data_IF_402415514061
#
_entry.id   IF_402415514061
#
_cell.length_a   1.000
_cell.length_b   1.000
_cell.length_c   1.000
_cell.angle_alpha   90.00
_cell.angle_beta   90.00
_cell.angle_gamma   90.00
#
_symmetry.space_group_name_H-M   'P 1'
#
loop_
_entity.id
_entity.type
_entity.pdbx_description
1 polymer ?
#
# COMPACT_ATOMS: atom_id res chain seq x y z
N UNK A 1 18.45 -60.04 -2.70
CA UNK A 1 18.35 -59.99 -0.91
C UNK A 1 17.25 -58.63 -1.23
N UNK A 2 15.95 -59.52 0.14
CA UNK A 2 15.74 -59.53 1.31
C UNK A 2 15.65 -57.92 1.78
N UNK A 3 14.94 -57.16 2.06
CA UNK A 3 13.59 -58.25 2.96
C UNK A 3 12.55 -56.48 3.84
N UNK A 4 11.34 -56.26 3.60
CA UNK A 4 10.52 -54.95 3.88
C UNK A 4 11.34 -54.77 5.18
N UNK A 5 10.57 -53.20 5.32
CA UNK A 5 9.41 -53.52 6.66
C UNK A 5 9.16 -51.58 6.58
N UNK A 6 7.74 -51.63 6.95
CA UNK A 6 6.76 -50.06 6.97
C UNK A 6 6.84 -50.30 8.43
N UNK A 7 6.44 -48.55 8.56
CA UNK A 7 5.77 -48.04 9.33
C UNK A 7 5.14 -46.58 9.02
N UNK A 8 4.20 -46.72 9.53
CA UNK A 8 2.55 -47.13 9.77
C UNK A 8 2.73 -46.10 10.93
N UNK A 9 1.88 -44.91 11.11
CA UNK A 9 1.48 -44.10 12.50
C UNK A 9 1.89 -42.79 13.00
N UNK A 10 1.52 -42.44 13.26
CA UNK A 10 0.20 -41.40 13.49
C UNK A 10 0.30 -40.07 13.37
N UNK A 11 -1.47 -40.07 12.63
CA UNK A 11 -2.17 -38.38 13.05
C UNK A 11 -2.20 -37.99 14.30
N UNK A 12 -2.40 -37.27 14.88
CA UNK A 12 -2.73 -36.40 15.60
C UNK A 12 -4.00 -35.89 15.58
N UNK A 13 -5.01 -35.69 15.37
CA UNK A 13 -6.04 -34.97 15.56
C UNK A 13 -6.69 -34.94 16.97
N UNK A 14 -6.91 -33.59 17.77
CA UNK A 14 -7.80 -33.93 18.75
C UNK A 14 -7.44 -32.51 19.93
N UNK A 15 -7.95 -31.98 20.01
CA UNK A 15 -9.21 -31.64 20.18
C UNK A 15 -9.75 -30.07 20.44
N UNK A 16 -10.87 -29.82 19.55
CA UNK A 16 -12.01 -28.62 20.32
C UNK A 16 -12.69 -28.96 21.52
N UNK A 17 -12.88 -28.44 22.59
CA UNK A 17 -13.53 -28.59 23.72
C UNK A 17 -13.37 -26.59 23.75
N UNK A 18 -14.49 -25.60 24.19
CA UNK A 18 -15.70 -26.14 24.48
C UNK A 18 -16.49 -25.67 25.35
N UNK A 19 -17.08 -23.88 25.35
CA UNK A 19 -18.19 -23.18 25.69
C UNK A 19 -18.49 -22.37 24.72
N UNK A 20 -20.31 -22.24 24.52
CA UNK A 20 -21.21 -23.11 24.76
C UNK A 20 -21.94 -21.50 25.35
N UNK A 21 -23.08 -21.62 23.91
CA UNK A 21 -24.45 -20.82 23.73
C UNK A 21 -25.10 -21.50 22.97
N UNK A 22 -25.73 -22.61 22.67
CA UNK A 22 -27.13 -23.12 22.57
C UNK A 22 -28.03 -21.81 22.30
N UNK A 23 -28.36 -22.06 20.83
CA UNK A 23 -29.90 -20.89 21.07
C UNK A 23 -30.22 -21.52 19.74
N UNK A 24 -30.80 -22.44 19.38
CA UNK A 24 -32.33 -22.44 18.68
C UNK A 24 -32.88 -21.94 17.64
N UNK A 25 -33.04 -22.92 16.77
CA UNK A 25 -34.05 -22.48 15.19
C UNK A 25 -35.16 -22.32 15.53
N UNK A 26 -35.30 -20.85 14.98
CA UNK A 26 -37.21 -20.71 14.33
C UNK A 26 -38.17 -19.58 14.92
N UNK A 27 -38.78 -19.01 14.19
CA UNK A 27 -39.04 -18.76 13.00
C UNK A 27 -39.24 -16.93 12.76
N UNK A 28 -38.92 -16.50 11.66
CA UNK A 28 -39.10 -15.19 11.39
C UNK A 28 -40.16 -14.27 12.38
N UNK A 29 -39.48 -12.96 12.15
CA UNK A 29 -40.08 -11.69 12.53
C UNK A 29 -39.45 -10.96 11.82
N UNK A 30 -40.47 -10.52 10.59
CA UNK A 30 -39.69 -9.44 9.87
C UNK A 30 -40.10 -8.00 10.44
N UNK A 31 -39.21 -6.92 10.46
CA UNK A 31 -39.22 -6.03 10.73
C UNK A 31 -39.40 -4.84 9.14
N UNK A 32 -40.03 -4.29 8.46
CA UNK A 32 -40.24 -3.09 7.80
C UNK A 32 -39.42 -2.20 7.70
N UNK A 33 -38.45 -2.03 7.11
CA UNK A 33 -37.77 -1.22 6.85
C UNK A 33 -38.80 -0.19 4.82
N UNK A 34 -39.16 1.10 5.84
CA UNK A 34 -40.12 1.52 4.49
C UNK A 34 -39.18 2.49 3.55
N UNK A 35 -38.71 1.63 2.51
CA UNK A 35 -38.07 2.93 1.33
C UNK A 35 -38.88 2.83 0.97
N UNK A 36 -39.15 4.70 1.17
CA UNK A 36 -40.40 5.72 0.02
C UNK A 36 -39.29 5.28 -1.31
N UNK A 37 -40.05 4.81 -2.52
CA UNK A 37 -39.74 4.71 -3.80
C UNK A 37 -39.98 6.05 -4.02
N UNK A 38 -39.26 6.83 -4.82
CA UNK A 38 -39.48 8.19 -5.43
C UNK A 38 -38.85 8.02 -6.94
N UNK A 39 -39.39 7.84 -8.21
CA UNK A 39 -38.96 8.58 -9.68
C UNK A 39 -40.72 8.21 -10.12
N UNK A 40 -40.26 9.17 -11.28
CA UNK A 40 -39.65 10.17 -12.06
C UNK A 40 -40.56 11.50 -12.54
N UNK A 41 -39.69 12.28 -13.12
CA UNK A 41 -40.40 13.49 -14.36
C UNK A 41 -40.30 14.79 -14.55
N UNK A 42 -39.08 15.41 -14.24
CA UNK A 42 -39.04 16.19 -15.37
C UNK A 42 -40.20 17.71 -15.56
N UNK A 43 -39.71 19.19 -16.23
CA UNK A 43 -38.17 20.14 -15.91
C UNK A 43 -38.34 21.47 -15.81
N UNK A 44 -37.81 21.74 -15.35
CA UNK A 44 -37.64 23.58 -15.80
C UNK A 44 -36.53 24.17 -15.09
N UNK A 45 -35.65 25.20 -15.73
CA UNK A 45 -34.65 25.93 -15.83
C UNK A 45 -34.66 26.87 -14.99
N UNK A 46 -33.72 27.21 -14.88
CA UNK A 46 -32.84 29.22 -15.22
C UNK A 46 -31.84 28.76 -13.92
N UNK A 47 -30.29 29.63 -14.64
CA UNK A 47 -29.16 29.91 -14.20
C UNK A 47 -29.94 31.14 -13.71
N UNK A 48 -29.02 31.57 -12.38
CA UNK A 48 -27.86 33.07 -12.32
C UNK A 48 -27.12 32.60 -11.43
N UNK A 49 -25.82 32.94 -12.53
CA UNK A 49 -24.20 33.16 -11.34
C UNK A 49 -24.26 34.85 -11.13
N UNK A 50 -23.41 34.55 -10.04
CA UNK A 50 -22.97 35.78 -9.09
C UNK A 50 -22.34 35.33 -7.77
N UNK A 51 -21.21 36.12 -7.67
CA UNK A 51 -19.88 35.54 -6.73
C UNK A 51 -20.33 36.08 -5.04
N UNK A 52 -19.82 35.02 -4.41
CA UNK A 52 -19.63 35.15 -2.89
C UNK A 52 -18.21 34.29 -2.10
N UNK A 53 -17.17 35.16 -2.42
CA UNK A 53 -15.96 34.76 -2.37
C UNK A 53 -15.72 35.27 -0.79
N UNK A 54 -15.04 34.26 -0.05
CA UNK A 54 -14.75 33.84 1.54
C UNK A 54 -13.71 32.47 1.79
N UNK A 55 -12.76 32.49 2.49
CA UNK A 55 -10.95 32.55 1.86
C UNK A 55 -10.84 31.24 1.73
N UNK A 56 -10.34 30.73 1.35
CA UNK A 56 -9.20 29.56 0.96
C UNK A 56 -8.30 30.11 2.02
N UNK A 57 -8.21 29.31 3.15
CA UNK A 57 -7.19 28.81 3.89
C UNK A 57 -7.87 27.03 4.71
N UNK A 58 -8.15 26.52 3.40
CA UNK A 58 -7.62 25.04 3.63
C UNK A 58 -6.40 24.57 3.21
N UNK A 59 -6.04 24.20 4.34
CA UNK A 59 -4.48 23.74 4.42
C UNK A 59 -4.55 21.94 3.36
N UNK A 60 -3.78 22.19 1.80
CA UNK A 60 -3.79 21.05 0.98
C UNK A 60 -3.36 20.01 1.35
N UNK A 61 -4.52 19.23 2.31
CA UNK A 61 -4.66 18.15 2.12
C UNK A 61 -5.36 17.48 0.99
N UNK A 62 -4.54 16.91 0.03
CA UNK A 62 -5.02 16.90 -1.53
C UNK A 62 -5.76 14.90 -1.26
N UNK A 63 -6.77 14.94 -0.42
CA UNK A 63 -7.46 13.87 -0.58
C UNK A 63 -7.29 13.10 -1.90
N UNK A 64 -6.43 12.28 -1.68
CA UNK A 64 -6.21 11.29 -2.84
C UNK A 64 -7.63 10.12 -2.91
N UNK A 65 -8.14 10.07 -4.12
CA UNK A 65 -8.64 8.87 -4.12
C UNK A 65 -8.57 7.59 -3.61
N UNK A 66 -8.96 6.93 -2.55
CA UNK A 66 -8.36 5.64 -2.63
C UNK A 66 -8.56 4.69 -3.29
N UNK A 67 -7.81 3.84 -4.24
CA UNK A 67 -8.09 3.14 -5.25
C UNK A 67 -7.44 3.78 -6.48
N UNK A 68 -6.48 4.83 -6.28
CA UNK A 68 -5.76 5.52 -7.46
C UNK A 68 -4.45 4.72 -7.94
N UNK A 69 -4.27 4.27 -8.98
CA UNK A 69 -3.18 3.01 -9.91
C UNK A 69 -2.57 4.39 -10.09
N UNK A 70 -1.17 4.11 -9.74
CA UNK A 70 -0.29 5.07 -10.41
C UNK A 70 -0.70 7.07 -10.80
N UNK A 71 0.51 7.14 -10.80
CA UNK A 71 1.09 9.03 -10.40
C UNK A 71 1.09 9.31 -9.07
N UNK A 72 0.82 10.97 -8.80
CA UNK A 72 1.04 11.35 -7.35
C UNK A 72 0.38 10.57 -6.42
N UNK A 73 0.66 10.38 -5.91
CA UNK A 73 -0.38 10.03 -4.19
C UNK A 73 -0.30 10.92 -2.93
N UNK A 74 -0.21 12.13 -3.20
CA UNK A 74 0.12 13.77 -2.36
C UNK A 74 1.56 12.94 -1.41
N UNK A 75 1.62 14.14 -0.77
CA UNK A 75 2.72 14.00 0.22
C UNK A 75 1.97 13.67 1.47
N UNK A 76 2.57 12.93 2.34
CA UNK A 76 2.91 12.23 3.79
C UNK A 76 2.93 13.33 4.86
N UNK A 77 2.87 12.86 5.76
CA UNK A 77 2.83 13.90 7.25
C UNK A 77 4.32 14.55 7.04
N UNK A 78 5.04 13.56 6.98
CA UNK A 78 6.62 14.16 7.07
C UNK A 78 7.02 14.93 6.35
N UNK A 79 6.25 15.22 4.91
CA UNK A 79 6.92 16.66 4.04
C UNK A 79 7.35 15.52 2.50
N UNK A 80 7.40 13.87 2.66
CA UNK A 80 7.61 13.09 1.48
C UNK A 80 6.55 12.97 0.77
N UNK A 81 6.67 13.52 -0.58
CA UNK A 81 5.81 12.79 -1.91
C UNK A 81 5.93 11.73 -2.09
N UNK A 82 5.02 10.92 -2.58
CA UNK A 82 4.69 9.64 -2.80
C UNK A 82 4.40 10.07 -4.62
N UNK A 83 5.09 9.57 -5.26
CA UNK A 83 4.64 9.03 -6.68
C UNK A 83 4.21 7.38 -6.75
N UNK A 84 3.07 6.73 -7.31
CA UNK A 84 2.78 5.25 -7.61
C UNK A 84 3.10 4.79 -8.71
N UNK A 85 3.99 4.30 -9.22
CA UNK A 85 4.22 3.12 -10.08
C UNK A 85 2.92 2.85 -11.60
N UNK A 86 3.40 2.75 -12.37
CA UNK A 86 1.89 2.48 -13.51
C UNK A 86 0.60 1.37 -13.29
N UNK A 87 1.47 0.37 -12.82
CA UNK A 87 0.53 -0.88 -11.90
C UNK A 87 0.41 -0.97 -10.02
N UNK A 88 0.41 0.40 -9.55
CA UNK A 88 0.73 -0.03 -8.26
C UNK A 88 -0.06 1.61 -7.58
N UNK A 89 -1.34 0.87 -6.88
CA UNK A 89 -1.99 1.86 -5.86
C UNK A 89 -1.51 2.57 -5.10
N UNK A 90 -1.60 3.75 -4.86
CA UNK A 90 -1.64 4.54 -3.74
C UNK A 90 -1.31 4.20 -2.62
N UNK A 91 -2.31 3.17 -2.18
CA UNK A 91 -2.46 2.58 -1.17
C UNK A 91 -1.40 1.91 -0.89
N UNK A 92 -0.79 0.77 -1.88
CA UNK A 92 0.19 -0.12 -2.37
C UNK A 92 1.48 0.58 -2.09
N UNK A 93 1.67 1.86 -2.77
CA UNK A 93 3.01 2.70 -2.50
C UNK A 93 2.96 3.24 -1.67
N UNK A 94 2.25 3.14 -0.31
CA UNK A 94 2.20 3.71 0.74
C UNK A 94 2.72 2.39 1.89
N UNK A 95 2.07 1.39 1.28
CA UNK A 95 2.68 0.41 1.97
C UNK A 95 4.02 -0.27 2.05
N UNK A 96 4.25 0.24 0.81
CA UNK A 96 6.04 -0.16 0.76
C UNK A 96 6.66 0.74 1.06
N UNK A 97 6.54 1.97 2.04
CA UNK A 97 7.27 3.18 2.68
C UNK A 97 7.94 2.56 3.63
N UNK A 98 6.88 2.43 5.01
CA UNK A 98 7.53 2.00 6.44
C UNK A 98 8.75 0.70 5.92
N UNK A 99 7.97 -0.29 5.36
CA UNK A 99 9.30 -1.25 4.84
C UNK A 99 10.20 -1.37 4.49
N UNK A 100 10.12 -0.23 3.40
CA UNK A 100 11.39 0.05 3.06
C UNK A 100 12.56 1.30 3.86
N UNK A 101 12.02 1.97 4.60
CA UNK A 101 12.28 2.76 5.55
C UNK A 101 13.08 2.17 6.96
N UNK A 102 12.53 1.24 7.10
CA UNK A 102 12.78 0.57 8.39
C UNK A 102 14.55 -0.83 7.46
N UNK A 103 14.54 -0.65 6.64
CA UNK A 103 15.72 -1.66 6.42
C UNK A 103 16.74 -0.94 6.24
N UNK A 104 17.57 -1.91 6.50
CA UNK A 104 19.07 -1.90 5.97
C UNK A 104 20.06 -1.46 4.97
N UNK A 105 20.45 -0.39 4.55
CA UNK A 105 20.82 -0.19 3.36
C UNK A 105 22.18 -0.68 3.11
N UNK A 106 22.81 -0.80 1.86
CA UNK A 106 24.09 -1.39 1.29
C UNK A 106 24.75 -0.52 0.41
N UNK A 107 25.94 -0.14 0.12
CA UNK A 107 26.34 0.59 -1.16
C UNK A 107 26.51 -0.73 -2.00
N UNK A 108 25.83 -0.30 -3.34
CA UNK A 108 25.45 -1.90 -4.23
C UNK A 108 26.05 -0.95 -5.73
N UNK A 109 27.02 -1.56 -6.39
CA UNK A 109 27.18 -1.29 -7.72
C UNK A 109 27.27 -1.86 -8.59
N UNK A 110 27.29 -2.21 -9.87
CA UNK A 110 27.20 -3.40 -10.74
C UNK A 110 28.70 -2.89 -11.99
N UNK A 111 29.00 -1.46 -11.85
CA UNK A 111 30.39 -1.07 -12.42
C UNK A 111 30.90 -0.42 -11.46
N UNK A 112 32.27 -0.78 -11.24
CA UNK A 112 33.29 -0.26 -10.34
C UNK A 112 33.44 0.81 -10.14
N UNK A 113 33.36 1.43 -11.64
CA UNK A 113 34.03 3.05 -12.19
C UNK A 113 32.59 3.80 -11.77
N UNK A 114 32.04 3.50 -11.66
CA UNK A 114 30.45 4.57 -11.08
C UNK A 114 30.05 4.31 -9.98
N UNK A 115 29.48 5.53 -8.95
CA UNK A 115 29.39 5.72 -7.98
C UNK A 115 28.39 4.97 -7.27
N UNK A 116 28.50 4.13 -6.17
CA UNK A 116 27.45 2.60 -5.74
C UNK A 116 26.63 3.90 -5.13
N UNK A 117 24.92 2.75 -5.12
CA UNK A 117 23.90 3.80 -4.52
C UNK A 117 23.50 2.43 -3.83
N UNK A 118 23.34 3.53 -2.57
CA UNK A 118 22.76 3.01 -0.96
C UNK A 118 21.36 2.19 -1.92
N UNK A 119 21.34 0.64 -1.67
CA UNK A 119 20.49 -0.69 -1.95
C UNK A 119 19.98 -1.71 -0.81
N UNK A 120 18.84 -1.54 -0.74
CA UNK A 120 18.43 -2.84 -0.39
C UNK A 120 17.79 -3.93 -1.56
N UNK A 121 17.84 -4.81 -1.28
CA UNK A 121 17.02 -6.02 -2.03
C UNK A 121 16.05 -7.02 -1.64
N UNK A 122 14.67 -7.41 -1.86
CA UNK A 122 14.79 -8.42 -1.65
C UNK A 122 13.64 -8.05 -0.42
N UNK A 123 13.09 -6.70 -0.54
CA UNK A 123 11.94 -6.54 0.41
C UNK A 123 10.25 -7.24 0.66
N UNK A 124 9.81 -8.16 1.03
CA UNK A 124 8.22 -8.46 1.00
C UNK A 124 7.38 -7.23 1.03
N UNK A 125 6.87 -7.20 0.23
CA UNK A 125 5.63 -5.93 1.28
C UNK A 125 4.35 -6.65 0.36
N UNK A 126 2.94 -7.29 1.48
CA UNK A 126 1.32 -7.50 1.03
C UNK A 126 1.33 -6.29 0.70
N UNK A 127 0.81 -5.99 -0.69
CA UNK A 127 -0.75 -5.50 -0.75
C UNK A 127 -1.46 -5.22 -0.45
N UNK A 128 -2.21 -3.77 0.46
CA UNK A 128 -3.46 -4.03 1.00
C UNK A 128 -4.63 -3.83 -0.08
N UNK A 129 -4.39 -3.87 -1.02
CA UNK A 129 -5.49 -3.94 -2.29
C UNK A 129 -5.80 -4.99 -2.89
N UNK A 130 -4.55 -6.15 -3.10
CA UNK A 130 -4.74 -7.42 -3.85
C UNK A 130 -4.84 -8.39 -2.86
N UNK A 131 -3.82 -8.00 -1.56
CA UNK A 131 -3.44 -9.48 -0.98
C UNK A 131 -2.08 -9.92 -1.39
N UNK A 132 -1.48 -9.53 -2.64
CA UNK A 132 -0.51 -10.55 -3.13
C UNK A 132 0.66 -9.68 -2.49
N UNK A 133 1.95 -10.50 -2.29
CA UNK A 133 3.45 -10.00 -1.47
C UNK A 133 4.02 -9.88 -2.56
N UNK A 134 4.54 -9.06 -3.21
CA UNK A 134 5.94 -8.31 -3.79
C UNK A 134 6.85 -8.33 -3.35
N UNK A 135 8.15 -9.08 -4.04
CA UNK A 135 9.77 -8.29 -3.84
C UNK A 135 9.85 -7.70 -4.39
N UNK A 136 10.16 -6.22 -3.16
CA UNK A 136 10.72 -5.36 -3.65
C UNK A 136 11.87 -4.80 -3.44
N UNK A 137 12.83 -4.26 -4.43
CA UNK A 137 14.09 -3.84 -4.35
C UNK A 137 14.04 -2.15 -4.38
N UNK A 138 15.27 -1.77 -3.61
CA UNK A 138 14.95 0.09 -3.25
C UNK A 138 15.91 0.49 -3.04
N UNK A 139 16.48 1.37 -3.63
CA UNK A 139 17.80 2.22 -3.59
C UNK A 139 17.27 4.05 -3.52
N UNK A 140 18.41 4.73 -2.20
CA UNK A 140 18.39 6.16 -2.87
C UNK A 140 18.97 6.71 -3.82
N UNK A 141 18.84 7.44 -4.73
CA UNK A 141 19.20 8.52 -5.84
C UNK A 141 20.44 8.77 -5.27
N UNK A 142 21.43 9.33 -6.27
CA UNK A 142 23.19 9.78 -5.80
C UNK A 142 22.56 10.88 -5.36
N UNK A 143 21.85 11.94 -5.44
CA UNK A 143 21.30 13.33 -5.15
C UNK A 143 20.85 12.86 -3.44
N UNK A 144 20.09 11.73 -3.28
CA UNK A 144 19.56 11.65 -2.22
C UNK A 144 18.46 12.40 -1.87
N UNK A 145 17.78 12.86 -2.64
CA UNK A 145 16.37 13.58 -3.00
C UNK A 145 15.38 12.55 -2.99
N UNK A 146 15.30 11.55 -3.37
CA UNK A 146 14.52 10.52 -3.92
C UNK A 146 15.20 8.95 -3.37
N UNK A 147 14.10 8.09 -2.79
CA UNK A 147 13.87 7.33 -2.25
C UNK A 147 13.24 6.82 -3.56
N UNK A 148 13.55 5.31 -4.86
CA UNK A 148 13.42 4.32 -5.37
C UNK A 148 13.24 3.16 -5.05
N UNK A 149 11.50 2.94 -5.21
CA UNK A 149 11.36 1.52 -4.70
C UNK A 149 10.71 0.64 -6.12
N UNK A 150 11.32 -0.65 -5.87
CA UNK A 150 10.52 -1.17 -7.75
C UNK A 150 10.35 -2.84 -7.26
N UNK A 151 9.92 -3.20 -8.41
CA UNK A 151 9.85 -4.64 -8.47
C UNK A 151 11.02 -5.09 -9.18
N UNK A 152 12.03 -6.23 -9.02
CA UNK A 152 13.10 -6.79 -9.83
C UNK A 152 13.27 -6.45 -10.82
N UNK A 153 14.09 -6.29 -11.89
CA UNK A 153 13.49 -6.71 -13.38
C UNK A 153 12.50 -5.29 -14.27
N UNK A 154 11.97 -5.11 -13.00
CA UNK A 154 10.74 -3.88 -13.44
C UNK A 154 11.13 -2.29 -13.20
N UNK A 155 11.74 -1.25 -13.52
CA UNK A 155 11.61 -0.22 -12.72
C UNK A 155 10.79 0.66 -12.52
N UNK A 156 9.95 0.96 -13.14
CA UNK A 156 8.69 1.74 -13.56
C UNK A 156 7.23 0.93 -13.70
N UNK A 157 6.81 -0.02 -13.15
CA UNK A 157 5.53 -1.52 -13.72
C UNK A 157 5.11 -0.88 -12.20
N UNK A 158 5.83 -1.91 -11.29
CA UNK A 158 5.23 -2.09 -9.75
C UNK A 158 6.29 -1.74 -9.02
N UNK A 159 5.81 -0.49 -7.93
CA UNK A 159 6.81 0.32 -6.76
C UNK A 159 6.08 1.93 -7.22
N UNK A 160 7.34 2.47 -6.30
CA UNK A 160 6.97 4.20 -5.58
C UNK A 160 8.33 4.56 -5.89
N UNK A 161 8.27 5.94 -6.21
CA UNK A 161 8.86 7.15 -6.01
C UNK A 161 8.91 8.09 -4.38
N UNK A 162 9.52 7.99 -3.96
CA UNK A 162 9.12 8.93 -2.47
C UNK A 162 10.75 10.44 -2.35
N UNK A 163 9.82 11.33 -2.76
CA UNK A 163 11.03 12.74 -2.48
C UNK A 163 10.76 13.14 -1.20
N UNK A 164 11.88 13.10 -0.91
CA UNK A 164 11.99 13.55 0.25
C UNK A 164 11.99 15.00 0.47
N UNK A 165 11.75 16.33 1.73
CA UNK A 165 11.11 17.79 1.82
C UNK A 165 12.61 17.77 1.33
N UNK A 166 13.78 17.57 1.14
CA UNK A 166 15.02 18.76 0.78
C UNK A 166 16.45 17.92 0.02
N UNK A 167 17.35 18.08 -0.43
CA UNK A 167 18.78 17.99 -1.00
C UNK A 167 18.83 17.00 0.19
N UNK A 168 19.50 15.70 -0.54
CA UNK A 168 20.05 14.35 0.37
C UNK A 168 19.62 13.95 1.69
N UNK A 169 18.18 14.31 2.05
CA UNK A 169 17.23 13.55 2.32
C UNK A 169 17.37 12.39 3.10
N UNK A 170 17.44 11.31 1.90
CA UNK A 170 17.75 9.90 1.95
C UNK A 170 18.95 9.84 2.64
N UNK A 171 19.86 10.14 2.22
CA UNK A 171 21.28 10.29 3.02
C UNK A 171 21.54 10.37 4.29
N UNK A 172 20.93 11.16 4.78
CA UNK A 172 20.66 11.46 6.07
C UNK A 172 19.67 10.71 7.09
N UNK A 173 18.84 9.76 6.54
CA UNK A 173 18.18 8.89 7.15
C UNK A 173 19.03 7.40 7.16
N UNK A 174 19.94 7.46 8.37
CA UNK A 174 20.79 5.96 8.83
C UNK A 174 20.01 4.94 9.26
N UNK A 175 20.44 4.41 7.88
CA UNK A 175 20.27 2.56 8.57
C UNK A 175 20.27 1.80 9.77
N UNK A 176 19.41 0.88 10.36
CA UNK A 176 20.18 1.12 11.71
C UNK A 176 21.62 0.35 11.88
N UNK A 177 21.96 0.71 12.74
CA UNK A 177 23.37 0.15 13.10
C UNK A 177 23.40 -1.35 14.34
#
# INVERSE_FOLDING_TARGET
MRKSLSAISAFSVLALAGCGAQGEAGPQTVTMTTIAYVDPETPEEQASAGPGERPETAEKQTSIPASQVGGDCGTMENGITVTAYTATSCEFARAIYPVATSATYAPVTKDPTVTALDSVRGLQVASPVTGETYTIDCFKSSAGDTLRCHEPGNEKTVGADYSGPGPAYWHSVQSPI
#
